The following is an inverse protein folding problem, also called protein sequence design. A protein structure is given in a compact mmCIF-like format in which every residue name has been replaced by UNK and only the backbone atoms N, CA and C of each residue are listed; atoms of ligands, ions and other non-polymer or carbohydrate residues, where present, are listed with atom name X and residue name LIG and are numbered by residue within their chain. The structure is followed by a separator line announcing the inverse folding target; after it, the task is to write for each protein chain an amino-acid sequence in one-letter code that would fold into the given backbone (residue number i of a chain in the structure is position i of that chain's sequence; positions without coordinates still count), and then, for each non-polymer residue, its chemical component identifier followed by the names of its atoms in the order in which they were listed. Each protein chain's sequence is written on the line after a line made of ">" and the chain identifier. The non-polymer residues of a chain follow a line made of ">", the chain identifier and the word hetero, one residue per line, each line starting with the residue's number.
data_IF_267827186258
#
_entry.id   IF_267827186258
#
_cell.length_a   1.000
_cell.length_b   1.000
_cell.length_c   1.000
_cell.angle_alpha   90.00
_cell.angle_beta   90.00
_cell.angle_gamma   90.00
#
_symmetry.space_group_name_H-M   'P 1'
#
loop_
_entity.id
_entity.type
_entity.pdbx_description
1 polymer ?
#
# COMPACT_ATOMS: atom_id res chain seq x y z
N UNK A 1 -16.14 -1.67 -0.31
CA UNK A 1 -15.01 -2.37 -0.99
C UNK A 1 -14.08 -1.45 -1.76
N UNK A 2 -14.76 -0.81 -2.91
CA UNK A 2 -13.80 0.23 -3.69
C UNK A 2 -13.64 1.06 -2.76
N UNK A 3 -14.07 1.87 -2.00
CA UNK A 3 -13.45 2.85 -1.56
C UNK A 3 -12.49 2.99 -0.34
N UNK A 4 -12.41 1.75 0.43
CA UNK A 4 -11.34 1.75 0.86
C UNK A 4 -10.17 0.93 0.03
N UNK A 5 -10.02 -0.27 -0.99
CA UNK A 5 -9.02 -0.03 -1.82
C UNK A 5 -8.79 1.84 -2.76
N UNK A 6 -9.57 2.71 -3.05
CA UNK A 6 -9.59 3.79 -3.79
C UNK A 6 -8.57 4.63 -2.27
N UNK A 7 -8.96 4.71 -1.26
CA UNK A 7 -7.91 5.13 -0.13
C UNK A 7 -7.09 4.82 0.16
N UNK A 8 -6.26 3.67 0.00
CA UNK A 8 -5.35 2.98 0.32
C UNK A 8 -5.01 3.40 -1.00
N UNK A 9 -5.12 3.56 -2.29
CA UNK A 9 -4.41 4.22 -3.52
C UNK A 9 -4.24 5.54 -3.12
N UNK A 10 -4.77 5.74 -2.78
CA UNK A 10 -4.70 7.81 -2.90
C UNK A 10 -3.30 7.66 -1.60
N UNK A 11 -3.30 7.18 -0.37
CA UNK A 11 -2.07 7.22 0.38
C UNK A 11 -0.81 6.42 -0.43
N UNK A 12 -0.93 5.74 -1.44
CA UNK A 12 0.43 5.10 -1.92
C UNK A 12 0.69 6.27 -2.76
N UNK A 13 -0.03 6.89 -3.46
CA UNK A 13 -0.05 7.84 -4.41
C UNK A 13 0.41 9.08 -3.78
N UNK A 14 0.17 9.56 -2.38
CA UNK A 14 0.88 10.50 -1.73
C UNK A 14 2.07 10.22 -1.29
N UNK A 15 2.15 8.74 -0.87
CA UNK A 15 3.70 8.57 -0.23
C UNK A 15 5.08 8.40 -1.08
N UNK A 16 4.13 8.31 -2.67
CA UNK A 16 5.00 8.38 -3.96
C UNK A 16 5.88 9.66 -4.37
N UNK A 17 4.45 10.62 -4.42
CA UNK A 17 4.56 11.70 -4.75
C UNK A 17 5.78 12.59 -3.55
N UNK A 18 5.73 12.42 -2.41
CA UNK A 18 6.61 12.48 -0.65
C UNK A 18 8.12 11.90 -1.39
N UNK A 19 8.16 10.50 -1.91
CA UNK A 19 9.51 9.61 -1.78
C UNK A 19 10.04 10.18 -2.76
N UNK A 20 9.29 10.62 -4.02
CA UNK A 20 10.15 11.82 -5.27
C UNK A 20 11.03 12.81 -4.28
N UNK A 21 10.08 13.52 -3.86
CA UNK A 21 10.97 14.77 -3.12
C UNK A 21 11.84 14.40 -1.92
N UNK A 22 11.86 13.34 -1.61
CA UNK A 22 12.57 12.83 -0.53
C UNK A 22 13.84 12.38 -1.81
N UNK A 23 13.63 11.30 -2.51
CA UNK A 23 15.20 11.12 -3.03
C UNK A 23 15.55 12.39 -3.52
N UNK A 24 15.50 14.03 -4.27
CA UNK A 24 16.41 14.94 -3.92
C UNK A 24 16.73 15.53 -2.84
N UNK A 25 16.09 15.80 -1.52
CA UNK A 25 16.02 15.99 -0.54
C UNK A 25 16.22 15.39 0.74
N UNK A 26 16.76 14.27 0.56
CA UNK A 26 17.17 13.79 1.79
C UNK A 26 16.77 13.63 2.84
N UNK A 27 15.51 14.34 3.60
CA UNK A 27 15.48 14.12 4.56
C UNK A 27 14.37 13.98 5.42
N UNK A 28 15.27 13.64 7.03
CA UNK A 28 14.17 13.18 7.65
C UNK A 28 12.88 13.17 7.77
N UNK A 29 12.23 14.22 7.56
CA UNK A 29 10.94 14.90 7.90
C UNK A 29 10.66 13.82 6.73
N UNK A 30 10.69 14.34 5.04
CA UNK A 30 10.10 13.47 4.18
C UNK A 30 10.70 12.30 4.36
N UNK A 31 11.12 11.84 5.00
CA UNK A 31 11.60 10.16 5.10
C UNK A 31 10.05 9.88 5.78
N UNK A 32 10.10 10.42 6.73
CA UNK A 32 9.09 9.98 7.95
C UNK A 32 7.67 10.26 7.32
N UNK A 33 7.66 11.32 6.96
CA UNK A 33 5.55 11.39 6.22
C UNK A 33 5.46 10.23 4.81
N UNK A 34 6.84 10.16 4.14
CA UNK A 34 6.41 8.93 3.26
C UNK A 34 5.93 7.70 3.65
N UNK A 35 6.70 7.15 5.10
CA UNK A 35 6.53 6.11 5.85
C UNK A 35 5.25 5.98 6.70
N UNK A 36 4.78 6.81 7.00
CA UNK A 36 3.20 7.35 7.16
C UNK A 36 2.63 6.67 6.53
N UNK A 37 2.51 7.74 5.31
CA UNK A 37 1.77 7.43 3.98
C UNK A 37 1.43 6.26 3.72
N UNK A 38 2.62 5.86 3.40
CA UNK A 38 3.19 4.06 3.00
C UNK A 38 2.04 3.21 4.09
N UNK A 39 2.39 3.29 5.21
CA UNK A 39 1.58 2.46 6.16
C UNK A 39 0.41 2.69 6.64
N UNK A 40 -0.17 3.80 6.50
CA UNK A 40 -1.37 4.13 6.47
C UNK A 40 -2.42 3.37 4.74
N UNK A 41 -1.45 3.54 4.49
CA UNK A 41 -2.09 3.39 2.87
C UNK A 41 -2.35 1.39 3.50
N UNK A 42 -0.73 0.76 3.67
CA UNK A 42 -1.05 -0.63 3.01
C UNK A 42 -1.81 -1.16 4.59
N UNK A 43 -2.24 -0.88 5.75
CA UNK A 43 -3.38 -0.98 7.28
C UNK A 43 -4.97 -1.25 5.95
N UNK A 44 -5.29 0.19 5.25
CA UNK A 44 -6.06 0.26 4.34
C UNK A 44 -6.14 -0.73 3.36
N UNK A 45 -5.44 -1.15 2.54
CA UNK A 45 -5.07 -1.91 1.48
C UNK A 45 -5.34 -3.81 1.79
N UNK A 46 -4.90 -3.86 3.27
CA UNK A 46 -4.67 -4.79 3.60
C UNK A 46 -6.29 -5.47 4.09
N UNK A 47 -6.80 -4.40 4.75
CA UNK A 47 -8.43 -4.21 5.19
C UNK A 47 -9.24 -4.59 3.92
N UNK A 48 -8.62 -3.76 2.65
CA UNK A 48 -9.53 -4.40 1.79
C UNK A 48 -9.64 -5.47 0.96
N UNK A 49 -8.02 -6.69 1.42
CA UNK A 49 -7.80 -7.75 0.80
C UNK A 49 -8.74 -8.62 2.11
N UNK A 50 -8.94 -8.25 3.35
CA UNK A 50 -9.64 -9.10 4.15
C UNK A 50 -10.83 -9.32 3.96
N UNK A 51 -11.21 -8.14 3.86
CA UNK A 51 -13.19 -7.83 3.12
C UNK A 51 -13.25 -8.69 1.72
N UNK A 52 -12.35 -8.37 1.22
CA UNK A 52 -13.04 -9.18 -0.35
C UNK A 52 -12.48 -10.72 0.11
N UNK A 53 -11.61 -10.90 0.76
CA UNK A 53 -11.54 -12.83 1.16
C UNK A 53 -13.06 -13.22 1.96
N UNK A 54 -13.12 -12.52 3.29
CA UNK A 54 -14.45 -12.96 3.34
C UNK A 54 -16.09 -12.72 2.44
N UNK A 55 -15.84 -11.94 1.65
CA UNK A 55 -16.94 -11.72 0.75
C UNK A 55 -17.21 -12.82 -0.68
N UNK A 56 -15.86 -12.76 -0.57
CA UNK A 56 -15.75 -13.81 -2.01
C UNK A 56 -15.48 -15.39 -1.70
N UNK A 57 -15.42 -15.67 -0.08
CA UNK A 57 -15.16 -17.27 -0.02
C UNK A 57 -13.81 -17.44 -0.29
N UNK A 58 -12.58 -16.82 -1.14
CA UNK A 58 -11.37 -17.25 -1.64
C UNK A 58 -10.50 -15.92 -1.66
N UNK A 59 -9.12 -16.31 -1.54
CA UNK A 59 -8.21 -15.15 -1.60
C UNK A 59 -8.45 -14.71 -2.78
N UNK A 60 -8.14 -12.72 -2.65
CA UNK A 60 -8.44 -12.27 -3.98
C UNK A 60 -7.37 -12.25 -5.09
N UNK A 61 -7.06 -13.36 -6.01
CA UNK A 61 -6.19 -13.54 -6.92
C UNK A 61 -6.81 -14.17 -7.99
N UNK A 62 -7.87 -14.25 -8.23
CA UNK A 62 -8.73 -15.31 -9.29
C UNK A 62 -8.77 -14.70 -10.97
N UNK A 63 -8.51 -13.02 -10.45
CA UNK A 63 -8.90 -12.16 -11.63
C UNK A 63 -7.52 -11.17 -11.81
N UNK A 64 -7.32 -10.73 -13.00
CA UNK A 64 -6.05 -9.69 -13.29
C UNK A 64 -6.40 -8.70 -12.18
N UNK A 65 -7.56 -7.87 -11.98
CA UNK A 65 -7.45 -6.68 -10.87
C UNK A 65 -7.30 -7.22 -9.42
N UNK A 66 -7.80 -8.79 -9.44
CA UNK A 66 -7.44 -9.15 -8.02
C UNK A 66 -5.82 -9.64 -7.81
N UNK A 67 -5.13 -10.03 -8.74
CA UNK A 67 -3.75 -10.70 -8.94
C UNK A 67 -3.35 -8.94 -8.69
N UNK A 68 -3.01 -8.24 -9.30
CA UNK A 68 -2.44 -6.66 -9.40
C UNK A 68 -2.67 -6.36 -8.11
N UNK A 69 -3.92 -6.21 -7.49
CA UNK A 69 -3.74 -6.10 -6.53
C UNK A 69 -3.75 -6.10 -4.94
N UNK A 70 -3.29 -8.02 -4.81
CA UNK A 70 -2.48 -8.70 -4.34
C UNK A 70 -0.97 -8.62 -4.11
N UNK A 71 -0.61 -8.45 -5.52
CA UNK A 71 1.19 -8.42 -6.14
C UNK A 71 1.38 -6.82 -5.50
N UNK A 72 0.44 -6.12 -5.64
CA UNK A 72 1.60 -4.71 -4.97
C UNK A 72 0.96 -4.73 -3.56
N UNK A 73 0.09 -5.04 -3.40
CA UNK A 73 0.33 -5.35 -1.46
C UNK A 73 1.67 -6.11 -1.43
N UNK A 74 1.80 -6.90 -1.88
CA UNK A 74 3.28 -7.97 -1.57
C UNK A 74 3.98 -7.05 -1.73
N UNK A 75 4.44 -6.22 -2.59
CA UNK A 75 5.25 -5.24 -3.17
C UNK A 75 5.36 -4.40 -1.52
N UNK A 76 4.31 -3.93 -1.26
CA UNK A 76 4.79 -2.91 0.18
C UNK A 76 4.99 -3.62 1.09
N UNK A 77 4.40 -4.72 1.41
CA UNK A 77 4.75 -5.29 2.82
C UNK A 77 6.33 -6.03 2.24
N UNK A 78 6.74 -6.03 1.29
CA UNK A 78 8.61 -6.18 1.27
C UNK A 78 9.23 -5.07 1.31
N UNK A 79 8.62 -3.96 0.79
CA UNK A 79 9.28 -2.73 1.33
C UNK A 79 9.62 -2.42 2.87
N UNK A 80 8.60 -2.55 3.93
CA UNK A 80 8.49 -2.59 5.15
C UNK A 80 9.62 -3.40 5.41
N UNK A 81 9.63 -5.02 5.12
CA UNK A 81 10.52 -5.63 5.67
C UNK A 81 12.07 -5.51 5.33
N UNK A 82 12.21 -4.82 4.14
CA UNK A 82 13.65 -4.08 4.07
C UNK A 82 13.86 -2.87 4.75
N UNK A 83 12.81 -2.23 5.05
CA UNK A 83 13.22 -0.89 5.67
C UNK A 83 13.28 -0.84 7.19
N UNK A 84 12.38 -2.17 7.60
CA UNK A 84 13.18 -2.33 9.32
C UNK A 84 13.86 -3.54 9.74
N UNK A 85 14.51 -4.05 8.55
CA UNK A 85 15.67 -5.26 8.70
C UNK A 85 17.14 -4.59 9.25
#
# INVERSE_FOLDING_TARGET
>A
MTIVFELALTFYFAATVVGIVELFKGSKATTRIMIILTAVGFVLHTLNILLRYFIAGHVPITNMHEASSFFSWCIVLLFFYIEYR
#
